data_IF_467133064433
#
_entry.id   IF_467133064433
#
_cell.length_a   1.000
_cell.length_b   1.000
_cell.length_c   1.000
_cell.angle_alpha   90.00
_cell.angle_beta   90.00
_cell.angle_gamma   90.00
#
_symmetry.space_group_name_H-M   'P 1'
#
loop_
_entity.id
_entity.type
_entity.pdbx_description
1 polymer ?
#
# COMPACT_ATOMS: atom_id res chain seq x y z
N UNK A 1 0.84 38.26 7.06
CA UNK A 1 -0.11 37.53 7.30
C UNK A 1 -0.32 36.57 6.82
N UNK A 2 0.53 35.66 6.72
CA UNK A 2 0.58 34.35 5.93
C UNK A 2 -0.30 33.55 6.99
N UNK A 3 -1.56 33.12 6.96
CA UNK A 3 -2.23 31.90 7.80
C UNK A 3 -1.71 30.86 7.47
N UNK A 4 -1.33 29.96 8.72
CA UNK A 4 -1.17 28.52 8.53
C UNK A 4 -1.80 27.63 8.25
N UNK A 5 -1.79 27.08 6.74
CA UNK A 5 -2.40 26.54 6.06
C UNK A 5 -3.13 25.14 7.23
N UNK A 6 -4.07 25.21 7.45
CA UNK A 6 -4.54 23.79 8.53
C UNK A 6 -4.38 22.49 7.64
N UNK A 7 -2.96 22.02 8.08
CA UNK A 7 -2.90 20.93 7.55
C UNK A 7 -3.48 19.83 8.18
N UNK A 8 -4.70 19.45 7.13
CA UNK A 8 -5.49 18.48 7.99
C UNK A 8 -4.97 17.27 7.81
N UNK A 9 -4.23 17.01 8.92
CA UNK A 9 -3.13 15.58 9.15
C UNK A 9 -4.36 14.54 9.14
N UNK A 10 -5.11 14.00 8.34
CA UNK A 10 -5.39 12.75 8.14
C UNK A 10 -5.39 11.75 9.28
N UNK A 11 -6.03 11.40 10.11
CA UNK A 11 -6.17 10.79 11.09
C UNK A 11 -5.02 9.57 10.75
N UNK A 12 -4.01 9.29 10.90
CA UNK A 12 -3.69 7.48 11.17
C UNK A 12 -3.93 7.41 12.36
N UNK A 13 -5.08 6.41 12.32
CA UNK A 13 -5.86 5.52 13.16
C UNK A 13 -5.55 4.45 12.76
N UNK A 14 -6.15 2.79 13.23
CA UNK A 14 -6.57 1.78 12.99
C UNK A 14 -7.82 1.61 12.59
N UNK A 15 -8.71 2.26 13.36
CA UNK A 15 -10.08 2.75 12.64
C UNK A 15 -10.28 2.84 10.91
N UNK A 16 -9.29 4.01 10.65
CA UNK A 16 -9.56 4.68 9.30
C UNK A 16 -9.00 3.82 8.01
N UNK A 17 -8.29 2.74 8.59
CA UNK A 17 -8.08 1.86 7.68
C UNK A 17 -8.75 0.51 7.19
N UNK A 18 -9.37 0.55 5.67
CA UNK A 18 -9.94 -0.89 5.38
C UNK A 18 -9.55 -2.08 5.87
N UNK A 19 -7.64 -1.62 5.48
CA UNK A 19 -7.06 -2.81 6.11
C UNK A 19 -5.95 -2.42 6.88
N UNK A 20 -5.12 -2.81 8.06
CA UNK A 20 -3.74 -2.36 8.39
C UNK A 20 -3.36 -3.63 9.05
N UNK A 21 -2.06 -4.07 8.69
CA UNK A 21 -1.32 -5.40 9.31
C UNK A 21 -0.01 -5.24 8.90
N UNK A 22 0.67 -5.88 9.46
CA UNK A 22 2.31 -6.49 8.76
C UNK A 22 2.63 -7.18 7.77
N UNK A 23 3.54 -6.45 6.95
CA UNK A 23 3.73 -7.46 5.56
C UNK A 23 5.34 -7.33 5.54
N UNK A 24 5.64 -8.30 4.71
CA UNK A 24 6.94 -8.37 4.04
C UNK A 24 6.82 -7.97 2.72
N UNK A 25 7.65 -6.60 2.57
CA UNK A 25 7.54 -5.37 1.09
C UNK A 25 9.04 -6.59 0.22
N UNK A 26 8.91 -6.33 -0.66
CA UNK A 26 10.30 -7.03 -1.43
C UNK A 26 10.41 -5.84 -2.49
N UNK A 27 11.23 -5.39 -2.13
CA UNK A 27 11.65 -4.74 -3.91
C UNK A 27 12.40 -5.07 -4.80
N UNK A 28 11.69 -5.50 -6.07
CA UNK A 28 11.89 -6.28 -7.24
C UNK A 28 13.50 -5.61 -7.87
N UNK A 29 13.69 -4.67 -7.74
CA UNK A 29 14.92 -4.41 -8.27
C UNK A 29 16.32 -4.64 -7.92
N UNK A 30 16.17 -4.87 -5.98
CA UNK A 30 17.31 -5.17 -5.11
C UNK A 30 17.35 -6.55 -4.71
N UNK A 31 15.61 -7.05 -4.86
CA UNK A 31 15.65 -8.50 -4.10
C UNK A 31 15.61 -8.05 -2.46
N UNK A 32 15.75 -7.25 -2.19
CA UNK A 32 15.65 -7.02 -0.40
C UNK A 32 14.20 -7.10 0.42
N UNK A 33 13.90 -7.95 1.42
CA UNK A 33 12.99 -7.83 1.45
C UNK A 33 12.82 -7.09 3.03
N UNK A 34 12.22 -6.10 3.05
CA UNK A 34 11.62 -5.51 4.71
C UNK A 34 10.25 -5.58 4.98
N UNK A 35 10.12 -5.63 6.57
CA UNK A 35 9.23 -5.85 7.71
C UNK A 35 8.65 -4.33 7.54
N UNK A 36 7.02 -4.16 7.29
CA UNK A 36 6.83 -2.91 7.61
C UNK A 36 5.10 -2.99 8.20
N UNK A 37 4.97 -2.18 8.29
CA UNK A 37 3.50 -2.41 8.98
C UNK A 37 2.41 -1.15 7.81
N UNK A 38 1.61 -2.16 7.48
CA UNK A 38 0.74 -1.12 5.79
C UNK A 38 -0.38 -1.23 6.43
N UNK A 39 -1.48 -0.16 5.70
CA UNK A 39 -2.64 0.53 5.63
C UNK A 39 -3.01 0.72 4.77
N UNK A 40 -4.07 0.61 4.46
CA UNK A 40 -4.66 1.09 3.13
C UNK A 40 -6.05 1.72 3.64
N UNK A 41 -6.44 2.79 2.73
CA UNK A 41 -7.22 4.37 3.43
C UNK A 41 -7.17 4.85 1.54
N UNK A 42 -8.87 4.54 2.16
CA UNK A 42 -9.50 4.87 -0.22
C UNK A 42 -8.36 4.00 -0.79
N UNK A 43 -8.00 4.82 -2.03
CA UNK A 43 -7.09 4.52 -2.62
C UNK A 43 -5.56 4.58 -2.23
N UNK A 44 -5.00 4.86 -1.04
CA UNK A 44 -3.74 5.24 -0.99
C UNK A 44 -3.05 3.67 0.09
N UNK A 45 -2.03 3.35 -0.64
CA UNK A 45 -1.22 2.31 0.64
C UNK A 45 -0.69 2.94 1.28
N UNK A 46 -0.17 3.05 2.89
CA UNK A 46 0.72 3.72 3.53
C UNK A 46 1.60 2.35 4.33
N UNK A 47 2.88 2.40 4.40
CA UNK A 47 4.03 2.01 5.34
C UNK A 47 4.41 2.49 6.35
N UNK A 48 4.53 1.98 7.15
CA UNK A 48 5.12 2.19 8.56
C UNK A 48 6.15 1.71 8.64
N UNK A 49 7.56 2.34 9.59
CA UNK A 49 8.28 1.34 9.87
C UNK A 49 8.23 0.45 11.41
N UNK A 50 7.10 1.07 12.32
CA UNK A 50 6.86 1.56 13.77
C UNK A 50 5.52 1.01 13.39
N UNK A 51 4.97 0.46 14.58
CA UNK A 51 3.42 0.28 14.88
C UNK A 51 3.08 1.98 15.19
N UNK A 52 1.80 2.55 14.72
CA UNK A 52 1.01 3.47 14.08
C UNK A 52 0.77 4.54 15.10
N UNK A 53 2.39 4.33 16.02
CA UNK A 53 2.62 5.87 17.21
C UNK A 53 3.19 6.96 16.64
N UNK A 54 3.53 6.83 14.76
CA UNK A 54 4.03 7.53 13.87
C UNK A 54 2.82 8.25 13.49
N UNK A 55 3.11 9.46 13.81
CA UNK A 55 2.15 11.26 13.01
C UNK A 55 2.56 11.14 11.51
N UNK A 56 3.44 10.24 10.73
CA UNK A 56 3.39 10.26 9.60
C UNK A 56 3.69 8.88 8.68
N UNK A 57 3.39 8.49 7.90
CA UNK A 57 3.88 7.65 6.91
C UNK A 57 5.35 7.01 6.87
N UNK A 58 6.13 6.21 6.79
CA UNK A 58 7.20 6.06 6.22
C UNK A 58 7.38 6.49 4.80
N UNK A 59 6.25 6.07 4.60
CA UNK A 59 6.03 5.61 2.67
C UNK A 59 4.69 5.98 2.41
N UNK A 60 3.86 6.55 1.86
CA UNK A 60 2.54 6.36 1.10
C UNK A 60 2.19 6.48 -0.51
N UNK A 61 1.35 5.57 -1.23
CA UNK A 61 1.40 5.62 -2.46
C UNK A 61 -0.27 5.20 -2.64
N UNK A 62 -0.68 6.12 -3.62
CA UNK A 62 -2.21 6.17 -4.40
C UNK A 62 -1.70 5.01 -5.42
N UNK A 63 -2.94 3.75 -5.56
CA UNK A 63 -2.99 2.50 -6.14
C UNK A 63 -4.07 2.69 -7.21
N UNK A 64 -4.50 4.16 -7.44
CA UNK A 64 -6.06 3.67 -8.52
C UNK A 64 -5.33 3.62 -9.45
N UNK A 65 -5.95 2.65 -10.37
CA UNK A 65 -5.63 2.66 -11.81
C UNK A 65 -4.69 1.34 -11.44
N UNK A 66 -4.87 0.85 -10.29
CA UNK A 66 -2.85 -0.08 -10.71
C UNK A 66 -4.06 -1.52 -10.42
N UNK A 67 -3.23 -2.53 -11.01
CA UNK A 67 -3.36 -4.14 -11.48
C UNK A 67 -2.79 -4.98 -10.18
N UNK A 68 -3.79 -5.37 -9.22
CA UNK A 68 -3.53 -6.29 -8.40
C UNK A 68 -3.69 -7.58 -8.53
N UNK A 69 -2.36 -8.55 -8.62
CA UNK A 69 -2.66 -9.85 -8.51
C UNK A 69 -2.10 -11.12 -7.20
N UNK A 70 -3.07 -11.99 -7.02
CA UNK A 70 -2.43 -12.33 -5.94
C UNK A 70 -1.12 -13.50 -6.98
N UNK A 71 -0.04 -14.15 -6.08
CA UNK A 71 0.72 -15.25 -6.66
C UNK A 71 0.10 -16.43 -6.91
N UNK A 72 0.71 -17.42 -7.54
CA UNK A 72 0.54 -18.75 -7.77
C UNK A 72 0.47 -19.42 -7.11
N UNK A 73 0.36 -20.92 -6.66
CA UNK A 73 0.34 -22.05 -5.96
C UNK A 73 1.70 -22.02 -4.90
N UNK A 74 2.85 -21.61 -5.99
CA UNK A 74 4.12 -21.69 -4.90
C UNK A 74 4.17 -20.33 -4.55
N UNK A 75 3.80 -19.75 -4.49
CA UNK A 75 3.73 -17.85 -3.63
C UNK A 75 2.78 -17.24 -3.15
N UNK A 76 1.37 -18.26 -2.84
CA UNK A 76 -0.10 -17.71 -2.23
C UNK A 76 0.09 -17.09 -1.26
N UNK A 77 1.12 -16.54 -0.66
CA UNK A 77 1.21 -15.93 0.15
C UNK A 77 1.47 -14.65 -0.33
N UNK A 78 1.82 -14.41 -1.62
CA UNK A 78 1.83 -13.09 -2.40
C UNK A 78 0.84 -12.26 -2.87
N UNK A 79 1.30 -11.05 -2.87
CA UNK A 79 0.72 -10.05 -3.97
C UNK A 79 1.31 -9.02 -4.60
N UNK A 80 0.83 -9.43 -5.92
CA UNK A 80 1.96 -8.23 -6.69
C UNK A 80 0.87 -6.77 -6.51
N UNK A 81 1.42 -5.56 -6.73
CA UNK A 81 0.61 -4.41 -7.47
C UNK A 81 1.24 -4.07 -8.23
N UNK A 82 1.08 -4.16 -9.69
CA UNK A 82 1.41 -3.20 -10.85
C UNK A 82 0.69 -2.17 -10.53
N UNK A 83 1.82 -0.71 -10.74
CA UNK A 83 1.85 0.10 -11.33
C UNK A 83 1.41 0.58 -12.44
N UNK A 84 0.42 1.54 -13.08
CA UNK A 84 0.13 1.81 -15.17
C UNK A 84 1.32 2.05 -15.28
N UNK A 85 1.80 1.82 -16.14
CA UNK A 85 2.84 2.51 -17.34
C UNK A 85 3.18 3.88 -17.36
N UNK A 86 3.94 4.71 -16.68
CA UNK A 86 3.74 6.10 -16.65
C UNK A 86 3.65 6.76 -14.78
N UNK A 87 3.19 5.71 -14.04
CA UNK A 87 3.29 6.14 -12.62
C UNK A 87 4.71 5.48 -12.12
N UNK A 88 5.70 6.52 -12.16
CA UNK A 88 6.79 6.53 -11.31
C UNK A 88 6.61 6.74 -9.63
N UNK A 89 7.54 5.95 -8.98
CA UNK A 89 7.35 6.10 -7.74
C UNK A 89 8.71 6.76 -7.51
N UNK A 90 8.72 7.92 -6.70
CA UNK A 90 9.72 9.04 -6.04
C UNK A 90 10.50 8.67 -5.96
N UNK A 91 11.16 7.24 -5.25
CA UNK A 91 12.58 6.41 -5.45
C UNK A 91 13.26 6.10 -6.61
N UNK A 92 12.70 6.31 -7.91
CA UNK A 92 12.94 6.13 -9.50
C UNK A 92 12.95 4.17 -9.33
N UNK A 93 12.58 3.98 -8.56
CA UNK A 93 11.79 2.30 -8.86
C UNK A 93 10.74 2.10 -9.68
N UNK A 94 11.28 2.83 -11.52
CA UNK A 94 10.44 3.07 -12.27
C UNK A 94 9.45 1.77 -12.44
N UNK A 95 8.38 1.70 -12.41
CA UNK A 95 6.97 0.96 -12.65
C UNK A 95 7.25 -0.45 -12.29
N UNK A 96 7.86 -0.66 -10.55
CA UNK A 96 8.20 -1.50 -9.79
C UNK A 96 6.93 -2.28 -9.08
N UNK A 97 6.55 -3.01 -9.63
CA UNK A 97 5.57 -4.09 -9.38
C UNK A 97 5.98 -4.43 -8.17
N UNK A 98 5.23 -4.33 -6.71
CA UNK A 98 5.65 -3.98 -5.45
C UNK A 98 5.34 -5.54 -5.16
N UNK A 99 6.24 -6.21 -4.53
CA UNK A 99 5.54 -7.62 -3.82
C UNK A 99 5.58 -7.68 -3.02
N UNK A 100 4.22 -7.82 -2.15
CA UNK A 100 3.50 -7.84 -0.75
C UNK A 100 3.50 -9.29 -0.53
N UNK A 101 4.68 -9.54 0.32
CA UNK A 101 4.31 -11.06 1.21
C UNK A 101 3.75 -10.94 2.49
N UNK A 102 2.86 -12.47 3.31
CA UNK A 102 2.10 -12.28 4.01
C UNK A 102 2.49 -13.49 4.61
N UNK A 103 1.98 -13.54 6.15
CA UNK A 103 1.98 -14.82 6.63
C UNK A 103 1.14 -16.20 6.43
N UNK A 104 0.07 -15.76 5.72
CA UNK A 104 -0.50 -17.37 4.60
C UNK A 104 -1.33 -17.07 3.49
N UNK A 105 -1.71 -17.41 3.05
CA UNK A 105 -2.41 -17.80 1.37
C UNK A 105 -3.61 -16.68 1.94
N UNK A 106 -4.27 -17.01 2.75
CA UNK A 106 -5.50 -15.87 2.90
C UNK A 106 -5.60 -15.20 3.82
N UNK A 107 -4.43 -14.57 4.27
CA UNK A 107 -4.27 -13.39 4.63
C UNK A 107 -4.12 -12.62 3.09
N UNK A 108 -3.09 -13.38 2.27
CA UNK A 108 -2.72 -12.61 0.83
C UNK A 108 -3.96 -12.72 0.09
N UNK A 109 -5.23 -13.17 -0.08
CA UNK A 109 -5.96 -13.60 -0.65
C UNK A 109 -7.31 -12.01 -0.23
N UNK A 110 -7.08 -12.23 1.24
CA UNK A 110 -8.22 -10.71 1.97
C UNK A 110 -6.88 -9.60 1.33
N UNK A 111 -5.70 -9.21 1.37
CA UNK A 111 -5.04 -8.24 0.75
C UNK A 111 -5.30 -7.83 -0.39
N UNK A 112 -5.42 -9.27 -1.34
CA UNK A 112 -5.66 -9.02 -2.30
C UNK A 112 -7.16 -8.11 -2.59
N UNK A 113 -8.44 -8.69 -2.21
CA UNK A 113 -9.90 -8.07 -1.97
C UNK A 113 -9.66 -6.77 -1.68
N UNK A 114 -8.87 -6.45 -0.79
CA UNK A 114 -9.07 -5.13 -0.39
C UNK A 114 -8.68 -4.46 -1.22
N UNK A 115 -7.10 -4.57 -1.21
CA UNK A 115 -6.02 -4.00 -2.96
C UNK A 115 -7.12 -3.44 -3.86
N UNK A 116 -7.42 -4.60 -4.46
CA UNK A 116 -8.42 -4.50 -5.53
C UNK A 116 -9.28 -3.70 -5.56
N UNK A 117 -10.01 -3.64 -4.64
CA UNK A 117 -11.17 -2.87 -4.56
C UNK A 117 -10.80 -1.51 -4.41
N UNK A 118 -9.43 -0.93 -3.52
CA UNK A 118 -9.20 0.35 -3.39
C UNK A 118 -8.44 1.16 -4.88
N UNK A 119 -8.02 -0.17 -5.29
CA UNK A 119 -7.73 0.54 -6.89
C UNK A 119 -8.44 1.07 -8.09
N UNK A 120 -9.68 0.41 -7.51
CA UNK A 120 -11.01 0.44 -8.90
C UNK A 120 -12.13 1.57 -8.32
N UNK A 121 -11.81 1.85 -6.82
CA UNK A 121 -12.81 2.97 -6.25
C UNK A 121 -12.36 4.11 -6.55
N UNK A 122 -12.77 4.69 -7.61
CA UNK A 122 -12.81 5.79 -8.09
C UNK A 122 -13.78 6.54 -7.39
N UNK A 123 -13.13 7.36 -6.17
CA UNK A 123 -13.94 8.06 -5.20
C UNK A 123 -15.32 9.29 -5.95
N UNK A 124 -16.46 8.74 -6.25
CA UNK A 124 -17.24 10.00 -6.38
C UNK A 124 -16.88 10.70 -5.79
N UNK A 125 -16.01 11.88 -6.55
CA UNK A 125 -15.75 13.23 -6.14
C UNK A 125 -16.56 13.93 -6.57
N UNK A 126 -17.47 14.11 -5.46
CA UNK A 126 -18.44 15.61 -5.22
C UNK A 126 -18.36 16.45 -4.84
#
# INVERSE_FOLDING_TARGET
DGEPELVVRRPFGPAHYKRFGLVMRQNKSTGTTRKYYCGVVDSTVVFFTHPPTETKPHEEFDILGCEVVQGNDSHANEVTVRLPEGQGTADGEGAVNWILRYDSEAAAKMWTETLTTAAVEEEDRG
#
